data_IF_263456305963
#
_entry.id   IF_263456305963
#
_cell.length_a   1.000
_cell.length_b   1.000
_cell.length_c   1.000
_cell.angle_alpha   90.00
_cell.angle_beta   90.00
_cell.angle_gamma   90.00
#
_symmetry.space_group_name_H-M   'P 1'
#
loop_
_entity.id
_entity.type
_entity.pdbx_description
1 polymer ?
#
# COMPACT_ATOMS: atom_id res chain seq x y z
N UNK A 1 -10.97 -19.62 -0.74
CA UNK A 1 -10.65 -20.02 1.20
C UNK A 1 -10.19 -18.73 0.99
N UNK A 2 -10.42 -18.26 2.43
CA UNK A 2 -10.47 -17.43 3.56
C UNK A 2 -9.00 -17.81 3.87
N UNK A 3 -7.92 -17.33 4.10
CA UNK A 3 -6.65 -17.97 4.36
C UNK A 3 -5.43 -16.60 5.07
N UNK A 4 -5.06 -16.72 6.25
CA UNK A 4 -3.77 -16.33 6.85
C UNK A 4 -2.58 -16.09 6.11
N UNK A 5 -2.06 -14.81 5.70
CA UNK A 5 -0.91 -14.88 4.79
C UNK A 5 -0.28 -13.86 5.98
N UNK A 6 0.39 -14.23 6.88
CA UNK A 6 1.65 -13.46 8.27
C UNK A 6 2.56 -13.21 7.06
N UNK A 7 2.89 -13.56 5.89
CA UNK A 7 3.64 -12.48 5.35
C UNK A 7 3.69 -11.73 5.01
N UNK A 8 2.85 -11.14 4.54
CA UNK A 8 1.68 -9.99 3.86
C UNK A 8 1.98 -9.04 5.30
N UNK A 9 1.69 -9.70 6.23
CA UNK A 9 1.84 -8.74 7.93
C UNK A 9 3.18 -7.99 8.25
N UNK A 10 4.14 -8.94 8.19
CA UNK A 10 5.71 -9.01 8.12
C UNK A 10 6.20 -7.95 7.17
N UNK A 11 5.71 -7.91 5.79
CA UNK A 11 6.01 -6.85 4.84
C UNK A 11 5.47 -5.90 5.18
N UNK A 12 4.07 -5.44 5.67
CA UNK A 12 3.58 -4.00 5.98
C UNK A 12 4.50 -3.63 6.87
N UNK A 13 5.00 -4.07 7.88
CA UNK A 13 5.90 -3.34 8.90
C UNK A 13 7.05 -2.71 7.88
N UNK A 14 7.68 -3.38 7.48
CA UNK A 14 8.84 -2.82 6.28
C UNK A 14 8.46 -1.78 5.52
N UNK A 15 7.17 -1.40 5.49
CA UNK A 15 6.62 -0.08 4.64
C UNK A 15 7.39 1.24 5.27
N UNK A 16 7.53 1.21 6.38
CA UNK A 16 8.01 2.34 7.51
C UNK A 16 10.02 2.80 6.91
N UNK A 17 10.84 1.18 6.90
CA UNK A 17 11.82 1.58 6.33
C UNK A 17 12.23 1.45 4.80
N UNK A 18 11.56 1.18 4.14
CA UNK A 18 11.13 1.03 2.87
C UNK A 18 10.61 2.28 2.35
N UNK A 19 10.07 3.03 2.20
CA UNK A 19 9.12 3.54 1.45
C UNK A 19 9.65 5.21 2.05
N UNK A 20 9.74 5.64 3.39
CA UNK A 20 10.19 6.51 3.84
C UNK A 20 11.67 7.06 3.55
N UNK A 21 12.91 6.03 3.24
CA UNK A 21 14.09 5.79 3.43
C UNK A 21 14.36 6.24 1.33
N UNK A 22 13.42 5.60 0.80
CA UNK A 22 13.58 5.52 -0.70
C UNK A 22 13.17 7.56 -0.98
N UNK A 23 12.12 7.59 -0.53
CA UNK A 23 11.76 8.81 -0.72
C UNK A 23 12.47 10.10 -0.41
N UNK A 24 12.83 9.87 0.99
CA UNK A 24 13.55 10.66 1.24
C UNK A 24 14.85 10.68 0.35
N UNK A 25 15.75 9.38 0.28
CA UNK A 25 17.20 9.52 -0.40
C UNK A 25 17.02 10.15 -1.61
N UNK A 26 15.30 10.10 -2.54
CA UNK A 26 14.90 11.01 -3.61
C UNK A 26 14.87 12.59 -3.77
N UNK A 27 14.47 12.45 -2.63
CA UNK A 27 13.83 13.86 -2.45
C UNK A 27 14.31 14.87 -1.42
N UNK A 28 15.19 14.51 -0.71
CA UNK A 28 15.95 15.75 0.79
C UNK A 28 16.53 16.62 -0.09
N UNK A 29 17.10 17.31 -0.79
CA UNK A 29 17.37 18.22 -1.54
C UNK A 29 16.72 18.97 -1.54
N UNK A 30 15.56 18.93 -2.47
CA UNK A 30 14.46 19.41 -2.73
C UNK A 30 13.40 20.30 -1.48
N UNK A 31 13.37 19.33 -0.82
CA UNK A 31 12.55 19.25 0.44
C UNK A 31 12.60 19.80 1.70
N UNK A 32 14.12 19.86 2.14
CA UNK A 32 14.83 20.86 2.86
C UNK A 32 15.38 21.80 2.28
N UNK A 33 15.20 22.67 0.73
CA UNK A 33 15.32 23.85 0.14
C UNK A 33 13.97 24.64 0.57
N UNK A 34 13.23 23.66 0.62
CA UNK A 34 11.89 24.70 0.92
C UNK A 34 10.84 23.60 1.60
N UNK A 35 10.94 23.63 2.68
CA UNK A 35 10.05 22.69 3.54
C UNK A 35 8.67 22.93 3.83
N UNK A 36 8.37 23.99 3.76
CA UNK A 36 7.49 24.96 4.01
C UNK A 36 6.48 24.82 3.12
N UNK A 37 7.02 24.27 2.22
CA UNK A 37 5.74 23.96 0.51
C UNK A 37 5.72 22.48 0.75
N UNK A 38 5.73 21.70 1.32
CA UNK A 38 5.37 20.20 1.80
C UNK A 38 4.47 20.41 3.21
N UNK A 39 3.59 19.68 2.79
CA UNK A 39 2.56 19.50 3.99
C UNK A 39 3.28 18.65 5.12
N UNK A 40 2.53 19.56 6.41
CA UNK A 40 3.45 18.74 7.54
C UNK A 40 3.56 16.91 8.16
N UNK A 41 2.91 16.63 8.20
CA UNK A 41 2.70 15.46 7.98
C UNK A 41 3.09 15.08 7.15
N UNK A 42 3.09 14.98 5.73
CA UNK A 42 3.86 14.34 4.72
C UNK A 42 5.69 14.93 4.92
N UNK A 43 5.79 15.97 5.24
CA UNK A 43 7.35 16.49 5.85
C UNK A 43 8.19 15.44 6.08
N UNK A 44 7.31 15.34 7.62
CA UNK A 44 7.53 14.66 8.99
C UNK A 44 8.01 13.10 8.28
N UNK A 45 7.09 12.45 8.09
CA UNK A 45 7.21 11.09 7.37
C UNK A 45 8.87 10.82 6.16
N UNK A 46 8.63 11.93 5.58
CA UNK A 46 10.01 11.79 4.37
C UNK A 46 11.03 11.84 5.29
N UNK A 47 11.04 12.64 6.55
CA UNK A 47 12.57 13.42 7.34
C UNK A 47 12.85 11.79 7.84
N UNK A 48 11.92 10.71 8.58
CA UNK A 48 11.89 10.06 9.02
C UNK A 48 12.56 8.44 8.29
N UNK A 49 12.70 8.97 6.88
CA UNK A 49 13.63 8.26 6.41
C UNK A 49 15.03 8.10 6.41
N UNK A 50 15.52 9.61 7.32
CA UNK A 50 16.73 9.96 7.70
C UNK A 50 17.41 9.35 8.78
N UNK A 51 16.28 8.60 9.50
CA UNK A 51 16.79 8.00 10.62
C UNK A 51 16.97 6.05 10.91
N UNK A 52 16.62 5.64 9.55
CA UNK A 52 17.43 4.45 9.05
C UNK A 52 18.28 4.42 8.71
N UNK A 53 19.58 3.31 8.87
CA UNK A 53 20.57 2.81 8.54
C UNK A 53 20.79 2.68 6.94
N UNK A 54 21.64 2.81 6.26
CA UNK A 54 21.62 1.62 5.03
C UNK A 54 22.10 0.66 5.43
N UNK A 55 22.25 -0.21 6.31
CA UNK A 55 21.91 -2.06 6.71
C UNK A 55 20.53 -2.05 6.87
N UNK A 56 19.85 -1.76 7.77
CA UNK A 56 18.34 -1.78 7.99
C UNK A 56 17.56 -1.80 6.68
N UNK A 57 17.91 -0.92 5.79
CA UNK A 57 17.15 -0.62 4.63
C UNK A 57 18.03 -2.08 3.23
N UNK A 58 19.03 -1.98 3.46
CA UNK A 58 18.97 -3.15 2.86
C UNK A 58 18.76 -4.39 3.28
N UNK A 59 18.45 -4.92 4.51
CA UNK A 59 17.90 -5.96 5.04
C UNK A 59 16.99 -5.76 5.10
N UNK A 60 15.61 -4.86 4.95
CA UNK A 60 14.76 -4.63 4.80
C UNK A 60 14.33 -5.13 3.40
N UNK A 61 15.10 -5.02 2.32
CA UNK A 61 14.64 -5.54 0.93
C UNK A 61 15.03 -6.89 0.86
N UNK A 62 16.12 -7.03 1.04
CA UNK A 62 16.26 -8.75 1.52
C UNK A 62 15.14 -9.49 2.19
N UNK A 63 14.04 -8.93 3.34
CA UNK A 63 13.58 -9.74 4.00
C UNK A 63 12.45 -9.59 2.88
N UNK A 64 11.84 -8.33 2.73
CA UNK A 64 10.77 -8.06 1.58
C UNK A 64 10.91 -9.23 0.08
N UNK A 65 12.10 -9.30 -0.23
CA UNK A 65 12.35 -10.62 -1.29
C UNK A 65 12.00 -11.61 -1.36
N UNK A 66 12.16 -12.12 0.54
CA UNK A 66 11.86 -13.93 0.84
C UNK A 66 10.34 -14.11 1.09
N UNK A 67 9.72 -12.55 1.38
CA UNK A 67 8.18 -12.55 2.03
C UNK A 67 7.85 -12.34 0.22
N UNK A 68 8.03 -11.89 -0.49
CA UNK A 68 7.44 -12.07 -1.96
C UNK A 68 7.70 -13.60 -2.37
N UNK A 69 8.40 -14.27 -2.65
CA UNK A 69 8.33 -15.65 -2.61
C UNK A 69 7.29 -16.26 -1.74
N UNK A 70 7.20 -16.16 -0.68
CA UNK A 70 6.38 -16.97 0.32
C UNK A 70 5.32 -16.69 -0.04
N UNK A 71 4.87 -15.40 -0.45
CA UNK A 71 3.22 -15.04 -0.49
C UNK A 71 3.04 -15.61 -2.20
N UNK A 72 4.09 -15.17 -3.35
CA UNK A 72 3.41 -16.00 -4.41
C UNK A 72 3.33 -17.12 -4.96
N UNK A 73 4.18 -17.96 -3.43
CA UNK A 73 3.98 -20.11 -3.69
C UNK A 73 2.09 -19.87 -2.63
N UNK A 74 2.19 -18.99 -2.20
CA UNK A 74 0.68 -19.16 -1.64
C UNK A 74 -0.69 -18.81 -2.56
N UNK A 75 -0.19 -18.03 -3.18
CA UNK A 75 -1.24 -17.23 -4.27
C UNK A 75 -1.16 -17.89 -5.16
N UNK A 76 0.15 -18.71 -5.72
CA UNK A 76 -0.21 -19.62 -7.35
C UNK A 76 -1.28 -20.06 -7.34
N UNK A 77 -2.28 -20.90 -6.89
CA UNK A 77 -3.27 -21.34 -7.54
C UNK A 77 -4.60 -20.63 -7.62
N UNK A 78 -4.65 -19.05 -7.37
CA UNK A 78 -5.55 -18.31 -7.45
C UNK A 78 -5.38 -17.54 -8.31
N UNK A 79 -6.67 -17.17 -9.09
CA UNK A 79 -6.50 -16.12 -10.06
C UNK A 79 -6.31 -14.64 -9.96
N UNK A 80 -6.39 -14.12 -8.45
CA UNK A 80 -6.33 -13.22 -8.07
C UNK A 80 -6.91 -13.14 -6.25
N UNK A 81 -6.49 -12.51 -5.48
CA UNK A 81 -6.33 -12.13 -4.38
C UNK A 81 -7.70 -11.16 -4.16
N UNK A 82 -8.69 -10.91 -3.51
CA UNK A 82 -9.69 -10.13 -3.31
C UNK A 82 -9.54 -9.55 -2.20
N UNK A 83 -9.95 -8.04 -1.88
CA UNK A 83 -10.26 -7.25 -0.33
C UNK A 83 -10.78 -5.80 -0.94
N UNK A 84 -11.15 -5.78 0.40
CA UNK A 84 -11.73 -4.36 -0.24
C UNK A 84 -10.55 -3.27 -0.43
N UNK A 85 -10.67 -2.28 -1.39
CA UNK A 85 -9.66 -1.74 -1.62
C UNK A 85 -9.00 -0.65 -0.48
N UNK A 86 -10.23 -0.20 0.88
CA UNK A 86 -9.99 0.91 1.51
C UNK A 86 -10.62 -0.08 2.68
N UNK A 87 -9.77 0.42 4.22
CA UNK A 87 -10.90 -0.62 5.25
C UNK A 87 -11.63 0.64 5.69
N UNK A 88 -11.62 1.80 5.36
CA UNK A 88 -12.39 2.88 6.09
C UNK A 88 -13.30 3.44 4.90
N UNK A 89 -14.34 4.20 5.17
CA UNK A 89 -15.12 5.26 4.21
C UNK A 89 -14.71 6.44 4.22
N UNK A 90 -14.62 7.58 3.47
CA UNK A 90 -14.03 8.68 3.29
C UNK A 90 -13.83 9.14 4.51
N UNK A 91 -12.72 9.49 5.38
CA UNK A 91 -12.85 10.04 6.39
C UNK A 91 -13.33 11.78 6.65
N UNK A 92 -13.22 12.69 7.71
CA UNK A 92 -14.04 13.85 7.75
C UNK A 92 -12.46 14.78 7.37
N UNK A 93 -12.61 15.43 6.03
CA UNK A 93 -11.63 16.31 5.64
C UNK A 93 -11.03 17.60 7.05
N UNK A 94 -12.22 18.30 7.44
CA UNK A 94 -12.02 19.22 8.82
C UNK A 94 -10.80 18.45 9.32
N UNK A 95 -10.91 17.56 10.57
CA UNK A 95 -10.61 16.65 10.98
C UNK A 95 -9.27 16.15 10.42
N UNK A 96 -9.19 15.56 9.24
CA UNK A 96 -8.14 15.70 8.54
C UNK A 96 -6.97 16.81 8.67
N UNK A 97 -7.01 18.15 9.07
CA UNK A 97 -6.60 19.00 8.57
C UNK A 97 -6.12 19.88 10.10
N UNK A 98 -6.64 19.37 11.16
CA UNK A 98 -6.63 20.00 12.81
C UNK A 98 -6.19 18.60 14.03
N UNK A 99 -6.56 17.28 12.90
CA UNK A 99 -6.53 16.48 14.47
C UNK A 99 -5.16 15.58 13.63
N UNK A 100 -3.95 15.68 14.34
CA UNK A 100 -2.49 14.64 14.17
C UNK A 100 -3.40 13.35 14.12
N UNK A 101 -3.56 13.01 15.23
CA UNK A 101 -3.83 11.79 15.29
C UNK A 101 -4.85 10.80 14.78
N UNK A 102 -6.02 11.47 14.62
CA UNK A 102 -7.01 11.43 13.56
C UNK A 102 -6.11 11.01 12.44
N UNK A 103 -5.18 11.98 11.30
CA UNK A 103 -4.59 12.05 10.06
C UNK A 103 -3.44 10.63 10.35
N UNK A 104 -2.74 10.38 11.39
CA UNK A 104 -2.19 9.22 11.50
C UNK A 104 -3.15 8.00 11.22
N UNK A 105 -4.32 7.78 12.22
CA UNK A 105 -5.25 6.55 12.24
C UNK A 105 -5.90 6.28 10.49
N UNK A 106 -6.00 7.27 9.75
CA UNK A 106 -6.82 7.24 8.91
C UNK A 106 -6.01 7.61 7.74
N UNK A 107 -4.64 7.42 7.77
CA UNK A 107 -3.78 6.95 6.73
C UNK A 107 -3.85 5.86 6.59
N UNK A 108 -3.30 5.30 7.68
CA UNK A 108 -2.96 4.00 8.06
C UNK A 108 -4.01 3.16 7.57
N UNK A 109 -5.11 3.26 7.87
CA UNK A 109 -5.86 2.30 7.42
C UNK A 109 -6.39 2.81 5.56
N UNK A 110 -6.58 4.01 5.30
CA UNK A 110 -6.97 4.06 4.52
C UNK A 110 -6.08 3.50 2.90
N UNK A 111 -5.15 3.78 2.98
CA UNK A 111 -3.67 2.64 2.28
C UNK A 111 -3.19 1.12 2.80
N UNK A 112 -3.90 0.84 4.05
CA UNK A 112 -3.70 -0.64 4.17
C UNK A 112 -3.81 -1.81 3.14
N UNK A 113 -4.54 -1.61 2.69
CA UNK A 113 -4.78 -2.77 1.37
C UNK A 113 -3.54 -2.81 -0.07
N UNK A 114 -3.76 -1.05 -0.04
CA UNK A 114 -3.43 -0.86 -1.34
C UNK A 114 -2.02 -1.18 -1.50
N UNK A 115 -1.24 -0.95 0.02
CA UNK A 115 -0.20 -1.52 0.27
C UNK A 115 0.49 -2.74 0.32
N UNK A 116 -0.58 -3.72 0.47
CA UNK A 116 0.01 -4.76 -0.16
C UNK A 116 0.30 -5.01 -1.34
N UNK A 117 -0.16 -4.59 -2.33
CA UNK A 117 -0.14 -4.94 -3.77
C UNK A 117 1.33 -4.20 -3.57
N UNK A 118 1.51 -3.17 -3.92
CA UNK A 118 2.66 -2.28 -3.64
C UNK A 118 3.74 -2.99 -3.07
N UNK A 119 3.72 -3.60 -1.74
CA UNK A 119 4.98 -4.73 -1.22
C UNK A 119 5.50 -5.93 -1.73
N UNK A 120 3.70 -6.26 -1.97
CA UNK A 120 4.20 -8.28 -2.82
C UNK A 120 4.63 -7.79 -4.15
N UNK A 121 4.34 -6.97 -4.80
CA UNK A 121 4.90 -6.28 -6.37
C UNK A 121 3.62 -6.76 -7.19
N UNK A 122 2.53 -7.47 -6.88
CA UNK A 122 1.49 -7.69 -7.72
C UNK A 122 0.34 -6.74 -8.58
N UNK A 123 -0.25 -7.10 -9.73
CA UNK A 123 -0.45 -6.21 -10.46
C UNK A 123 -2.58 -6.06 -9.37
N UNK A 124 -3.02 -4.49 -9.38
CA UNK A 124 -3.84 -4.58 -9.10
C UNK A 124 -4.75 -3.68 -9.74
N UNK A 125 -6.52 -3.87 -9.57
CA UNK A 125 -7.27 -3.70 -9.63
C UNK A 125 -8.28 -2.68 -9.28
N UNK A 126 -8.72 -2.07 -9.01
CA UNK A 126 -9.73 -1.56 -7.98
C UNK A 126 -11.23 -1.73 -8.90
N UNK A 127 -12.28 -2.08 -8.79
CA UNK A 127 -13.65 -1.72 -9.30
C UNK A 127 -14.38 -0.88 -8.22
N UNK A 128 -15.37 -0.03 -8.58
CA UNK A 128 -16.48 0.08 -7.83
C UNK A 128 -17.51 -0.48 -7.67
N UNK A 129 -18.56 -0.90 -6.43
CA UNK A 129 -19.71 -1.71 -6.01
C UNK A 129 -20.56 -0.73 -6.24
N UNK A 130 -21.80 -1.46 -5.93
CA UNK A 130 -23.29 -0.72 -5.54
C UNK A 130 -23.47 -0.08 -4.95
N UNK A 131 -22.35 -0.02 -3.78
CA UNK A 131 -22.41 0.56 -2.58
C UNK A 131 -21.45 2.05 -2.60
N UNK A 132 -22.17 3.03 -2.45
CA UNK A 132 -21.17 4.66 -2.36
C UNK A 132 -19.90 4.37 -1.46
N UNK A 133 -18.68 4.87 -2.30
CA UNK A 133 -17.18 4.92 -1.82
C UNK A 133 -16.27 3.41 -1.10
N UNK A 134 -17.63 2.35 -1.91
CA UNK A 134 -17.01 1.16 -1.10
C UNK A 134 -16.28 0.36 -2.65
N UNK A 135 -15.16 0.25 -2.95
CA UNK A 135 -13.99 -0.64 -4.21
C UNK A 135 -13.87 -1.59 -3.77
N UNK A 136 -13.95 -2.52 -4.59
CA UNK A 136 -12.63 -4.14 -4.64
C UNK A 136 -12.19 -4.02 -5.05
N UNK A 137 -10.87 -5.01 -4.49
CA UNK A 137 -9.74 -4.89 -4.94
C UNK A 137 -8.88 -6.15 -5.34
N UNK A 138 -8.65 -6.56 -6.67
CA UNK A 138 -8.20 -7.39 -6.93
C UNK A 138 -6.57 -7.25 -7.41
N UNK A 139 -6.19 -8.57 -6.32
CA UNK A 139 -4.65 -8.84 -6.76
C UNK A 139 -3.71 -9.75 -7.49
N UNK A 140 -3.16 -9.87 -8.85
CA UNK A 140 -2.50 -10.81 -9.75
C UNK A 140 -1.19 -10.98 -9.76
N UNK A 141 -0.45 -11.89 -9.87
CA UNK A 141 1.21 -11.79 -10.15
C UNK A 141 1.45 -10.81 -10.57
N UNK A 142 2.75 -10.55 -10.77
CA UNK A 142 3.23 -9.46 -11.45
C UNK A 142 3.19 -9.93 -13.04
N UNK A 143 3.03 -8.76 -13.44
CA UNK A 143 3.05 -8.44 -15.18
C UNK A 143 1.62 -9.14 -15.92
N UNK A 144 0.76 -9.39 -15.65
CA UNK A 144 -0.68 -9.64 -15.49
C UNK A 144 -1.83 -8.70 -15.57
N UNK A 145 -1.63 -7.69 -16.11
CA UNK A 145 -2.68 -6.56 -16.11
C UNK A 145 -3.60 -7.12 -17.37
N UNK A 146 -3.52 -7.96 -18.49
CA UNK A 146 -4.16 -8.31 -19.59
C UNK A 146 -4.96 -9.31 -18.70
N UNK A 147 -4.54 -10.20 -17.92
CA UNK A 147 -5.23 -11.24 -17.56
C UNK A 147 -6.35 -10.20 -16.40
N UNK A 148 -5.66 -9.88 -15.63
CA UNK A 148 -6.63 -9.09 -14.37
C UNK A 148 -7.23 -8.29 -15.29
N UNK A 149 -7.43 -7.07 -16.06
CA UNK A 149 -8.01 -6.59 -16.59
C UNK A 149 -9.04 -7.70 -17.51
N UNK A 150 -9.42 -8.43 -17.86
CA UNK A 150 -10.61 -9.75 -18.43
C UNK A 150 -10.59 -10.26 -17.04
N UNK A 151 -10.45 -10.41 -15.92
CA UNK A 151 -11.17 -11.10 -14.85
C UNK A 151 -11.82 -9.45 -14.43
N UNK A 152 -11.52 -8.10 -14.49
CA UNK A 152 -12.58 -7.18 -14.07
C UNK A 152 -13.37 -6.98 -14.26
N UNK A 153 -13.28 -7.32 -16.34
CA UNK A 153 -14.15 -6.69 -16.97
C UNK A 153 -15.66 -8.18 -16.72
N UNK A 154 -15.19 -9.29 -16.37
CA UNK A 154 -16.52 -10.36 -15.89
C UNK A 154 -17.00 -9.61 -14.34
N UNK A 155 -16.08 -9.52 -13.70
CA UNK A 155 -16.46 -8.87 -12.13
C UNK A 155 -17.54 -7.80 -12.45
N UNK A 156 -17.12 -6.94 -12.78
CA UNK A 156 -18.11 -5.56 -13.22
C UNK A 156 -19.19 -5.73 -13.55
N UNK A 157 -19.37 -6.87 -14.05
CA UNK A 157 -20.85 -7.16 -14.78
C UNK A 157 -21.90 -7.78 -13.31
N UNK A 158 -21.60 -8.07 -12.70
CA UNK A 158 -22.08 -8.58 -11.44
C UNK A 158 -22.12 -7.54 -10.20
N UNK A 159 -21.33 -6.82 -9.90
CA UNK A 159 -20.91 -5.58 -8.77
C UNK A 159 -21.81 -4.35 -8.80
N UNK A 160 -22.77 -4.36 -9.79
CA UNK A 160 -23.42 -3.10 -10.55
C UNK A 160 -24.82 -3.26 -9.19
#
# INVERSE_FOLDING_TARGET
>A
TEGEAPEVSEALELSAVLFTTEAYAQWHREIEAAPDKVFGEILERFRAGATFSGVEFVEGWMKLRRLRAAYDARVAGMDAVIMPTSQILPPDLKRLATDHEYYVDVNLHALRNTRIANLMGGTALTLPTGVPSCGIMFVSPPMSEERLLRLGAAAEKVLK
#
